data_IF_353022385159
#
_entry.id   IF_353022385159
#
_cell.length_a   1.000
_cell.length_b   1.000
_cell.length_c   1.000
_cell.angle_alpha   90.00
_cell.angle_beta   90.00
_cell.angle_gamma   90.00
#
_symmetry.space_group_name_H-M   'P 1'
#
loop_
_entity.id
_entity.type
_entity.pdbx_description
1 polymer ?
#
# COMPACT_ATOMS: atom_id res chain seq x y z
N UNK A 1 -15.32 -53.13 56.71
CA UNK A 1 -13.86 -52.35 56.52
C UNK A 1 -14.13 -51.36 55.60
N UNK A 2 -15.02 -50.36 55.12
CA UNK A 2 -14.27 -49.25 55.20
C UNK A 2 -13.71 -48.47 53.59
N UNK A 3 -14.75 -48.18 52.81
CA UNK A 3 -15.39 -46.99 52.34
C UNK A 3 -14.42 -46.00 51.35
N UNK A 4 -15.23 -45.01 50.77
CA UNK A 4 -14.91 -44.62 49.34
C UNK A 4 -13.49 -44.07 49.17
N UNK A 5 -13.27 -44.19 47.70
CA UNK A 5 -13.11 -42.67 47.22
C UNK A 5 -12.83 -42.65 45.73
N UNK A 6 -13.06 -41.97 44.72
CA UNK A 6 -12.84 -41.49 43.00
C UNK A 6 -10.94 -40.87 43.13
N UNK A 7 -11.06 -40.86 41.76
CA UNK A 7 -10.24 -40.01 40.80
C UNK A 7 -8.05 -40.11 40.92
N UNK A 8 -7.89 -40.50 39.90
CA UNK A 8 -7.17 -39.69 39.51
C UNK A 8 -6.36 -39.76 37.87
N UNK A 9 -6.15 -38.94 37.04
CA UNK A 9 -6.01 -38.46 35.11
C UNK A 9 -4.65 -38.54 34.92
N UNK A 10 -3.98 -38.99 33.68
CA UNK A 10 -3.17 -38.67 33.22
C UNK A 10 -2.76 -39.31 32.20
N UNK A 11 -3.13 -39.35 30.95
CA UNK A 11 -2.62 -38.12 30.08
C UNK A 11 -2.47 -38.98 28.59
N UNK A 12 -3.61 -37.87 27.43
CA UNK A 12 -3.29 -38.28 25.94
C UNK A 12 -1.94 -37.30 25.42
N UNK A 13 -1.10 -38.72 24.99
CA UNK A 13 0.06 -37.89 23.89
C UNK A 13 -0.44 -37.02 23.04
N UNK A 14 -0.35 -35.69 23.55
CA UNK A 14 -0.97 -34.37 22.07
C UNK A 14 0.68 -34.60 21.66
N UNK A 15 1.46 -34.92 20.43
CA UNK A 15 2.34 -34.73 20.24
C UNK A 15 2.07 -33.12 19.18
N UNK A 16 2.77 -32.14 19.72
CA UNK A 16 2.54 -30.50 19.27
C UNK A 16 3.78 -30.78 17.95
N UNK A 17 3.67 -31.28 16.90
CA UNK A 17 4.65 -30.69 15.88
C UNK A 17 4.51 -29.19 15.91
N UNK A 18 5.49 -28.71 16.21
CA UNK A 18 6.37 -27.37 15.96
C UNK A 18 6.14 -26.67 14.27
N UNK A 19 4.97 -26.48 13.85
CA UNK A 19 5.08 -25.48 12.51
C UNK A 19 5.85 -24.61 12.13
N UNK A 20 7.05 -24.52 12.34
CA UNK A 20 7.66 -23.80 11.86
C UNK A 20 7.09 -23.07 10.71
N UNK A 21 7.21 -21.31 10.01
CA UNK A 21 6.06 -20.39 9.72
C UNK A 21 5.83 -20.70 8.40
N UNK A 22 4.76 -21.65 7.59
CA UNK A 22 3.97 -21.07 6.74
C UNK A 22 3.33 -20.22 5.90
N UNK A 23 3.61 -18.86 5.29
CA UNK A 23 2.97 -17.75 4.90
C UNK A 23 1.86 -19.11 4.57
N UNK A 24 0.36 -18.21 4.90
CA UNK A 24 -0.51 -18.89 4.15
C UNK A 24 -0.59 -19.07 2.79
N UNK A 25 -1.31 -19.79 1.62
CA UNK A 25 -1.43 -19.39 0.51
C UNK A 25 -2.56 -19.19 0.70
N UNK A 26 -3.29 -18.29 0.56
CA UNK A 26 -4.44 -18.00 0.22
C UNK A 26 -5.40 -17.95 -1.15
N UNK A 27 -5.76 -19.18 -1.70
CA UNK A 27 -6.27 -19.02 -2.98
C UNK A 27 -8.32 -18.18 -3.02
N UNK A 28 -7.86 -17.22 -4.21
CA UNK A 28 -8.80 -16.77 -4.44
C UNK A 28 -9.82 -17.47 -5.75
N UNK A 29 -10.63 -18.06 -5.05
CA UNK A 29 -11.48 -18.99 -6.47
C UNK A 29 -12.68 -18.27 -7.11
N UNK A 30 -12.96 -17.58 -6.59
CA UNK A 30 -14.31 -16.47 -7.27
C UNK A 30 -13.50 -14.84 -7.88
N UNK A 31 -14.31 -14.34 -8.56
CA UNK A 31 -14.22 -12.96 -9.68
C UNK A 31 -14.86 -12.24 -8.53
N UNK A 32 -15.48 -12.84 -7.26
CA UNK A 32 -16.58 -11.44 -6.05
C UNK A 32 -15.00 -11.68 -5.33
N UNK A 33 -14.78 -12.85 -4.66
CA UNK A 33 -13.44 -12.94 -3.67
C UNK A 33 -12.44 -12.12 -3.88
N UNK A 34 -11.80 -12.10 -5.21
CA UNK A 34 -10.68 -11.51 -5.84
C UNK A 34 -10.92 -9.99 -5.78
N UNK A 35 -11.87 -9.59 -6.10
CA UNK A 35 -12.75 -8.06 -6.25
C UNK A 35 -12.49 -7.55 -4.59
N UNK A 36 -13.00 -8.06 -3.75
CA UNK A 36 -13.57 -8.34 -2.36
C UNK A 36 -11.66 -8.29 -1.45
N UNK A 37 -11.00 -8.65 -1.96
CA UNK A 37 -9.43 -8.90 -1.61
C UNK A 37 -8.29 -7.62 -1.77
N UNK A 38 -9.38 -6.68 -3.23
CA UNK A 38 -8.23 -5.31 -4.14
C UNK A 38 -8.07 -4.89 -2.55
N UNK A 39 -8.83 -3.93 -1.29
CA UNK A 39 -8.36 -2.96 -0.93
C UNK A 39 -7.90 -3.75 0.11
N UNK A 40 -7.53 -4.87 0.38
CA UNK A 40 -6.69 -5.59 1.45
C UNK A 40 -5.13 -5.34 0.90
N UNK A 41 -5.15 -6.19 -0.40
CA UNK A 41 -4.22 -5.83 -1.18
C UNK A 41 -3.25 -4.64 -1.96
N UNK A 42 -4.19 -3.29 -1.43
CA UNK A 42 -3.56 -2.49 -1.52
C UNK A 42 -3.24 -1.57 -0.51
N UNK A 43 -4.00 -1.86 0.71
CA UNK A 43 -3.63 -1.21 1.74
C UNK A 43 -4.93 0.13 2.17
N UNK A 44 -5.66 -0.06 1.10
CA UNK A 44 -7.03 1.16 1.17
C UNK A 44 -7.91 0.84 0.40
N UNK A 45 -9.06 1.51 0.51
CA UNK A 45 -9.88 1.16 -0.15
C UNK A 45 -10.09 2.09 -1.30
N UNK A 46 -9.49 1.85 -2.98
CA UNK A 46 -10.51 2.80 -4.05
C UNK A 46 -10.67 3.08 -4.54
N UNK A 47 -11.18 4.31 -5.22
CA UNK A 47 -12.21 4.80 -5.26
C UNK A 47 -11.91 5.47 -6.86
N UNK A 48 -12.52 5.66 -8.27
CA UNK A 48 -12.15 5.96 -9.24
C UNK A 48 -10.80 6.06 -10.08
N UNK A 49 -10.80 4.21 -9.92
CA UNK A 49 -9.11 4.06 -9.98
C UNK A 49 -9.34 2.55 -10.83
N UNK A 50 -8.26 2.47 -11.67
CA UNK A 50 -8.20 1.04 -12.42
C UNK A 50 -6.65 0.01 -11.75
N UNK A 51 -7.14 -1.08 -11.55
CA UNK A 51 -6.13 -2.20 -10.65
C UNK A 51 -6.03 -3.07 -11.38
N UNK A 52 -4.82 -3.29 -11.94
CA UNK A 52 -4.27 -4.38 -12.50
C UNK A 52 -3.52 -5.21 -12.09
N UNK A 53 -4.21 -6.78 -11.86
CA UNK A 53 -3.54 -8.06 -11.10
C UNK A 53 -3.24 -8.65 -12.20
N UNK A 54 -2.13 -9.36 -12.01
CA UNK A 54 -1.00 -10.08 -12.94
C UNK A 54 -0.83 -11.51 -12.15
N UNK A 55 -0.66 -12.51 -12.95
CA UNK A 55 0.11 -13.51 -12.66
C UNK A 55 0.12 -14.48 -13.98
N UNK A 56 0.68 -15.79 -13.71
CA UNK A 56 1.47 -16.95 -14.09
C UNK A 56 0.34 -17.42 -15.19
N UNK A 57 -0.78 -18.06 -14.41
CA UNK A 57 -1.24 -19.22 -14.87
C UNK A 57 -2.36 -18.51 -13.76
N UNK A 58 -3.74 -19.18 -14.00
CA UNK A 58 -5.11 -19.49 -12.99
C UNK A 58 -4.28 -20.38 -11.85
N UNK A 59 -4.62 -19.99 -10.79
CA UNK A 59 -4.14 -20.45 -9.42
C UNK A 59 -2.47 -20.08 -8.70
N UNK A 60 -1.71 -19.84 -9.70
CA UNK A 60 -0.76 -19.55 -8.97
C UNK A 60 -0.23 -18.00 -7.96
N UNK A 61 -0.12 -17.83 -7.44
CA UNK A 61 0.21 -16.34 -6.81
C UNK A 61 0.37 -15.61 -7.24
N UNK A 62 -0.42 -14.30 -7.32
CA UNK A 62 -0.34 -13.07 -7.86
C UNK A 62 1.11 -12.40 -8.01
N UNK A 63 1.57 -12.39 -9.17
CA UNK A 63 3.21 -11.92 -9.51
C UNK A 63 3.00 -10.54 -9.00
N UNK A 64 1.66 -9.48 -9.98
CA UNK A 64 1.73 -8.39 -9.10
C UNK A 64 0.61 -7.22 -9.00
N UNK A 65 -0.23 -6.49 -8.03
CA UNK A 65 -0.78 -5.41 -7.97
C UNK A 65 -0.32 -4.56 -8.29
N UNK A 66 -1.09 -3.77 -9.52
CA UNK A 66 -1.24 -2.17 -9.74
C UNK A 66 -2.35 -1.71 -9.76
N UNK A 67 -2.12 -0.06 -9.34
CA UNK A 67 -3.64 1.11 -9.05
C UNK A 67 -3.06 1.96 -10.21
N UNK A 68 -3.80 2.37 -10.68
CA UNK A 68 -3.72 3.92 -11.60
C UNK A 68 -4.93 4.44 -10.71
N UNK A 69 -5.26 6.40 -10.97
CA UNK A 69 -6.11 6.60 -11.15
C UNK A 69 -7.02 6.56 -12.36
N UNK A 70 -8.13 6.76 -12.25
CA UNK A 70 -8.59 6.99 -13.82
C UNK A 70 -8.67 8.15 -14.57
N UNK A 71 -7.87 7.95 -15.77
CA UNK A 71 -7.44 9.70 -16.78
C UNK A 71 -8.83 10.11 -17.52
N UNK A 72 -9.23 10.98 -17.84
CA UNK A 72 -9.65 11.56 -18.43
C UNK A 72 -9.27 10.89 -19.64
N UNK A 73 -10.52 11.40 -20.79
CA UNK A 73 -10.69 10.73 -22.35
C UNK A 73 -9.06 11.06 -22.80
N UNK A 74 -8.73 12.08 -23.05
CA UNK A 74 -7.45 12.51 -23.60
C UNK A 74 -5.73 12.40 -22.94
N UNK A 75 -6.16 11.72 -22.12
CA UNK A 75 -4.66 10.57 -21.23
C UNK A 75 -4.93 9.47 -21.27
N UNK A 76 -6.05 8.64 -21.84
CA UNK A 76 -6.38 7.37 -21.97
C UNK A 76 -5.02 6.44 -22.47
N UNK A 77 -5.26 6.98 -23.99
CA UNK A 77 -3.69 6.01 -24.26
C UNK A 77 -2.17 6.40 -23.43
N UNK A 78 -1.53 7.18 -23.29
CA UNK A 78 -0.36 7.68 -22.28
C UNK A 78 -0.81 7.05 -20.74
N UNK A 79 -2.02 6.96 -20.04
CA UNK A 79 -2.05 6.12 -19.09
C UNK A 79 -1.96 4.49 -19.26
N UNK A 80 -2.57 4.09 -20.53
CA UNK A 80 -2.61 2.40 -20.71
C UNK A 80 -1.40 2.41 -20.81
N UNK A 81 -0.64 2.97 -21.80
CA UNK A 81 1.43 2.57 -22.02
C UNK A 81 1.78 2.72 -20.55
N UNK A 82 1.37 3.64 -19.62
CA UNK A 82 2.00 3.97 -18.64
C UNK A 82 2.11 2.27 -17.49
N UNK A 83 0.66 2.08 -17.27
CA UNK A 83 0.33 0.84 -16.74
C UNK A 83 1.00 -0.44 -17.23
N UNK A 84 0.77 -0.52 -18.82
CA UNK A 84 1.61 -1.65 -19.16
C UNK A 84 2.84 -2.02 -19.34
N UNK A 85 3.52 -0.41 -19.29
CA UNK A 85 5.48 -0.23 -19.62
C UNK A 85 5.99 -1.10 -18.52
N UNK A 86 5.06 -1.42 -17.00
CA UNK A 86 5.74 -1.50 -15.96
C UNK A 86 5.70 -3.04 -15.86
N UNK A 87 5.02 -3.55 -17.11
CA UNK A 87 4.87 -5.35 -16.89
C UNK A 87 5.62 -5.91 -17.96
N UNK A 88 6.68 -4.89 -18.69
CA UNK A 88 6.97 -5.72 -19.89
C UNK A 88 8.31 -6.70 -19.53
N UNK A 89 8.98 -6.60 -18.07
CA UNK A 89 9.85 -6.94 -17.84
C UNK A 89 9.88 -8.48 -17.32
N UNK A 90 8.05 -8.51 -16.83
CA UNK A 90 7.57 -9.82 -16.16
C UNK A 90 7.39 -11.13 -17.51
N UNK A 91 7.39 -12.40 -16.91
CA UNK A 91 6.92 -12.86 -17.29
C UNK A 91 5.18 -13.53 -16.52
N UNK A 92 4.31 -12.78 -17.77
CA UNK A 92 3.04 -12.52 -17.05
C UNK A 92 1.93 -13.24 -18.42
N UNK A 93 1.44 -14.00 -18.00
CA UNK A 93 0.72 -14.85 -19.05
C UNK A 93 -1.10 -14.27 -18.81
N UNK A 94 -1.64 -14.07 -17.90
CA UNK A 94 -2.89 -14.05 -17.65
C UNK A 94 -2.82 -12.24 -16.45
N UNK A 95 -4.25 -11.48 -16.56
CA UNK A 95 -4.20 -10.34 -16.41
C UNK A 95 -6.00 -10.29 -15.96
N UNK A 96 -5.66 -9.69 -14.56
CA UNK A 96 -7.52 -9.12 -14.45
C UNK A 96 -7.54 -7.50 -14.05
N UNK A 97 -7.99 -6.92 -15.09
CA UNK A 97 -8.68 -5.46 -14.92
C UNK A 97 -9.73 -5.29 -14.25
N UNK A 98 -9.72 -4.40 -13.56
CA UNK A 98 -10.61 -4.04 -12.79
C UNK A 98 -10.78 -2.07 -13.01
N UNK A 99 -12.00 -2.03 -13.06
CA UNK A 99 -12.36 -0.66 -13.27
C UNK A 99 -13.56 -0.57 -11.89
N UNK A 100 -12.65 0.62 -10.97
CA UNK A 100 -13.52 0.78 -9.92
C UNK A 100 -14.61 2.28 -9.91
N UNK A 101 -15.32 2.83 -9.89
CA UNK A 101 -16.14 3.77 -10.27
C UNK A 101 -16.24 4.35 -11.26
N UNK A 102 -16.56 5.64 -12.11
CA UNK A 102 -17.43 6.44 -12.83
C UNK A 102 -18.29 5.74 -12.61
N UNK A 103 -19.69 6.99 -12.67
CA UNK A 103 -20.92 6.44 -13.51
C UNK A 103 -21.43 5.89 -14.14
N UNK A 104 -22.04 4.74 -13.77
CA UNK A 104 -22.33 4.44 -15.19
C UNK A 104 -23.37 5.00 -15.92
N UNK A 105 -22.97 5.73 -17.36
CA UNK A 105 -24.17 6.16 -18.33
C UNK A 105 -25.44 5.75 -18.38
N UNK A 106 -25.87 5.38 -17.25
CA UNK A 106 -27.23 5.18 -17.22
C UNK A 106 -28.16 5.78 -16.13
N UNK A 107 -28.82 6.91 -16.80
CA UNK A 107 -29.84 7.85 -16.24
C UNK A 107 -30.29 7.94 -14.83
N UNK A 108 -29.49 9.32 -14.09
CA UNK A 108 -30.86 9.05 -12.48
C UNK A 108 -31.79 9.05 -13.08
N UNK A 109 -32.71 8.29 -12.04
CA UNK A 109 -33.95 8.59 -11.69
C UNK A 109 -34.19 8.36 -10.26
N UNK A 110 -34.32 9.59 -9.39
CA UNK A 110 -34.49 9.24 -7.88
C UNK A 110 -34.08 10.81 -6.77
N UNK A 111 -34.79 11.54 -7.15
CA UNK A 111 -35.23 12.75 -6.17
C UNK A 111 -35.85 13.88 -7.41
N UNK A 112 -36.86 14.36 -7.53
CA UNK A 112 -37.29 15.04 -6.43
C UNK A 112 -38.87 14.95 -6.86
N UNK A 113 -39.86 14.78 -6.12
CA UNK A 113 -41.47 15.05 -6.07
C UNK A 113 -41.45 16.56 -5.36
N UNK A 114 -41.88 17.54 -5.94
CA UNK A 114 -43.21 18.10 -5.71
C UNK A 114 -43.19 19.17 -6.68
N UNK A 115 -44.97 19.33 -7.12
CA UNK A 115 -45.62 20.34 -7.90
C UNK A 115 -46.95 19.89 -8.52
N UNK A 116 -48.02 20.11 -8.33
CA UNK A 116 -49.11 19.98 -8.98
C UNK A 116 -49.54 21.07 -9.76
N UNK A 117 -49.63 20.78 -11.24
CA UNK A 117 -50.69 21.45 -11.98
C UNK A 117 -50.89 21.15 -13.59
N UNK A 118 -52.10 20.83 -13.46
CA UNK A 118 -52.24 20.87 -15.27
C UNK A 118 -51.84 21.64 -16.63
N UNK A 119 -51.55 21.35 -17.46
CA UNK A 119 -53.21 20.59 -18.78
C UNK A 119 -52.52 20.08 -19.84
N UNK A 120 -53.87 19.99 -20.68
CA UNK A 120 -53.51 18.96 -21.25
C UNK A 120 -53.46 19.16 -22.99
N UNK A 121 -53.05 17.90 -23.44
CA UNK A 121 -53.21 17.46 -25.06
C UNK A 121 -52.53 18.35 -26.27
N UNK A 122 -51.27 17.89 -26.76
CA UNK A 122 -51.31 17.55 -28.18
C UNK A 122 -50.33 16.78 -28.58
N UNK A 123 -51.28 15.44 -29.20
CA UNK A 123 -50.43 14.76 -30.66
C UNK A 123 -49.34 15.12 -31.12
N UNK A 124 -48.22 13.91 -31.26
CA UNK A 124 -47.09 14.26 -31.67
C UNK A 124 -46.00 12.92 -31.61
N UNK A 125 -45.97 12.02 -32.74
CA UNK A 125 -44.97 10.75 -33.27
C UNK A 125 -43.44 11.40 -32.86
N UNK A 126 -43.87 10.91 -31.94
CA UNK A 126 -41.92 11.05 -31.14
C UNK A 126 -41.36 9.12 -31.41
N UNK A 127 -40.44 9.23 -32.24
CA UNK A 127 -39.76 8.57 -32.75
C UNK A 127 -38.78 8.21 -31.33
N UNK A 128 -38.91 6.65 -31.21
CA UNK A 128 -37.97 6.28 -29.85
C UNK A 128 -36.83 5.84 -31.09
N UNK A 129 -36.17 7.04 -31.19
CA UNK A 129 -34.83 6.76 -31.47
C UNK A 129 -33.89 6.31 -30.12
N UNK A 130 -33.76 4.78 -29.83
CA UNK A 130 -33.12 4.44 -28.56
C UNK A 130 -31.78 4.79 -28.88
N UNK A 131 -31.64 6.00 -28.08
CA UNK A 131 -30.10 6.09 -27.61
C UNK A 131 -29.01 5.34 -27.64
N UNK A 132 -28.07 4.79 -28.32
CA UNK A 132 -27.29 3.32 -28.56
C UNK A 132 -26.20 3.39 -27.83
N UNK A 133 -25.71 4.92 -27.15
CA UNK A 133 -25.39 4.88 -26.14
C UNK A 133 -25.00 4.19 -24.04
N UNK A 134 -26.55 3.53 -24.44
CA UNK A 134 -27.29 2.76 -22.91
C UNK A 134 -26.43 1.18 -22.56
N UNK A 135 -25.86 0.86 -23.40
CA UNK A 135 -25.13 -0.19 -22.59
C UNK A 135 -23.82 -0.45 -22.58
N UNK A 136 -23.10 0.94 -22.86
CA UNK A 136 -21.30 0.57 -22.84
C UNK A 136 -21.20 1.01 -21.93
N UNK A 137 -19.90 0.17 -21.12
CA UNK A 137 -19.48 -0.06 -19.85
C UNK A 137 -18.57 1.62 -19.53
N UNK A 138 -18.33 2.20 -18.48
CA UNK A 138 -17.25 3.21 -18.15
C UNK A 138 -15.72 2.70 -18.84
N UNK A 139 -14.96 3.88 -18.86
CA UNK A 139 -14.05 3.91 -19.54
C UNK A 139 -13.95 2.29 -20.31
N UNK A 140 -14.55 1.64 -20.99
CA UNK A 140 -14.02 1.17 -22.32
C UNK A 140 -13.20 1.35 -22.95
N UNK A 141 -12.87 2.28 -23.09
CA UNK A 141 -11.71 2.78 -23.89
C UNK A 141 -9.99 2.51 -23.35
N UNK A 142 -10.31 2.97 -22.28
CA UNK A 142 -8.63 2.57 -21.21
C UNK A 142 -8.87 0.75 -21.73
N UNK A 143 -9.84 0.42 -21.12
CA UNK A 143 -10.14 -1.24 -20.84
C UNK A 143 -9.62 -1.58 -22.63
N UNK A 144 -9.72 -0.94 -23.71
CA UNK A 144 -9.33 -1.57 -24.76
C UNK A 144 -7.96 -1.23 -24.67
N UNK A 145 -7.57 -0.12 -24.64
CA UNK A 145 -6.18 0.28 -24.45
C UNK A 145 -5.05 -0.77 -23.83
N UNK A 146 -5.21 -0.55 -22.52
CA UNK A 146 -4.70 -1.81 -22.43
C UNK A 146 -4.62 -3.10 -22.15
N UNK A 147 -5.97 -3.63 -22.76
CA UNK A 147 -6.04 -4.73 -23.46
C UNK A 147 -5.10 -4.96 -24.87
N UNK A 148 -5.32 -4.07 -25.19
CA UNK A 148 -3.84 -4.49 -27.04
C UNK A 148 -2.50 -4.31 -26.67
N UNK A 149 -1.68 -3.50 -25.17
CA UNK A 149 -0.90 -2.90 -24.87
C UNK A 149 -0.57 -4.71 -24.26
N UNK A 150 -1.14 -5.35 -23.12
CA UNK A 150 -0.93 -6.56 -22.67
C UNK A 150 -0.82 -7.37 -23.64
N UNK A 151 -1.82 -7.74 -24.89
CA UNK A 151 -1.64 -8.85 -25.86
C UNK A 151 -0.11 -8.46 -26.76
N UNK A 152 0.26 -7.11 -27.17
CA UNK A 152 1.60 -6.93 -27.45
C UNK A 152 2.75 -7.45 -26.69
N UNK A 153 2.38 -7.76 -25.26
CA UNK A 153 3.50 -8.21 -24.21
C UNK A 153 3.81 -9.80 -24.21
N UNK A 154 2.21 -10.57 -25.04
CA UNK A 154 2.24 -12.06 -24.88
C UNK A 154 1.32 -12.25 -23.78
N UNK A 155 0.37 -11.23 -22.94
CA UNK A 155 -0.70 -12.21 -22.29
C UNK A 155 -1.76 -12.45 -22.86
N UNK A 156 -2.15 -13.78 -22.91
CA UNK A 156 -3.07 -14.44 -23.75
C UNK A 156 -4.33 -14.71 -23.02
N UNK A 157 -4.43 -14.27 -21.68
CA UNK A 157 -5.49 -14.15 -20.71
C UNK A 157 -6.10 -12.99 -20.24
N UNK A 158 -6.90 -12.01 -20.73
CA UNK A 158 -7.14 -10.69 -20.03
C UNK A 158 -8.45 -10.52 -19.90
N UNK A 159 -8.99 -10.80 -18.40
CA UNK A 159 -10.19 -10.61 -17.79
C UNK A 159 -10.37 -8.95 -17.74
N UNK A 160 -11.27 -8.57 -17.68
CA UNK A 160 -11.61 -7.25 -16.89
C UNK A 160 -13.32 -7.17 -16.74
N UNK A 161 -13.21 -6.20 -15.95
CA UNK A 161 -14.53 -6.08 -14.74
C UNK A 161 -14.76 -4.26 -14.86
N UNK A 162 -16.07 -4.34 -14.22
CA UNK A 162 -16.45 -3.28 -13.69
C UNK A 162 -17.42 -3.14 -12.80
N UNK A 163 -17.18 -2.66 -11.59
CA UNK A 163 -17.15 -2.37 -10.49
C UNK A 163 -17.95 -0.64 -9.50
N UNK A 164 -19.09 -0.28 -9.24
CA UNK A 164 -19.43 0.73 -9.21
C UNK A 164 -18.40 1.35 -7.54
N UNK A 165 -18.22 0.15 -6.71
CA UNK A 165 -17.84 0.44 -5.28
C UNK A 165 -17.32 -0.68 -4.99
N UNK A 166 -16.76 -1.21 -3.98
CA UNK A 166 -15.44 -1.98 -3.81
C UNK A 166 -16.19 -2.26 -1.86
N UNK A 167 -17.67 -2.23 -1.81
CA UNK A 167 -18.64 -2.68 -0.96
C UNK A 167 -19.29 -3.84 -1.00
N UNK A 168 -19.69 -4.17 -0.05
CA UNK A 168 -19.85 -5.77 0.44
C UNK A 168 -21.95 -5.46 -0.36
N UNK A 169 -21.94 -6.55 -1.33
CA UNK A 169 -23.02 -6.85 -1.84
C UNK A 169 -23.04 -5.84 -3.54
N UNK A 170 -22.23 -5.25 -3.77
CA UNK A 170 -21.62 -4.49 -4.94
C UNK A 170 -21.78 -5.36 -6.00
N UNK A 171 -22.53 -4.48 -6.91
CA UNK A 171 -22.82 -5.84 -8.48
C UNK A 171 -21.72 -5.22 -9.24
N UNK A 172 -20.67 -6.44 -10.21
CA UNK A 172 -19.59 -6.50 -10.68
C UNK A 172 -20.71 -6.82 -12.24
N UNK A 173 -20.06 -6.23 -13.23
CA UNK A 173 -20.12 -6.43 -14.56
C UNK A 173 -18.72 -6.70 -15.45
N UNK A 174 -18.91 -7.60 -16.61
CA UNK A 174 -17.99 -7.67 -17.02
C UNK A 174 -17.84 -7.08 -18.47
N UNK A 175 -16.64 -6.51 -19.25
CA UNK A 175 -16.70 -5.80 -20.06
C UNK A 175 -16.43 -6.74 -21.66
N UNK A 176 -16.46 -8.04 -21.32
CA UNK A 176 -16.62 -9.00 -22.32
C UNK A 176 -17.66 -9.75 -22.64
N UNK A 177 -18.88 -9.64 -22.03
CA UNK A 177 -19.73 -10.33 -22.13
C UNK A 177 -21.42 -9.31 -21.25
N UNK A 178 -22.34 -8.91 -21.85
CA UNK A 178 -23.13 -8.05 -21.01
C UNK A 178 -23.95 -9.34 -20.28
N UNK A 179 -23.90 -10.37 -19.81
CA UNK A 179 -24.70 -10.98 -19.04
C UNK A 179 -24.36 -11.85 -18.04
N UNK A 180 -22.71 -11.77 -18.38
CA UNK A 180 -21.31 -11.81 -17.15
C UNK A 180 -21.86 -10.87 -15.79
N UNK A 181 -21.97 -10.93 -14.91
CA UNK A 181 -22.51 -9.84 -13.75
C UNK A 181 -22.81 -10.90 -13.00
N UNK A 182 -21.93 -10.34 -11.58
CA UNK A 182 -22.29 -11.35 -10.28
C UNK A 182 -21.96 -9.69 -9.25
N UNK A 183 -22.39 -10.69 -7.79
CA UNK A 183 -22.16 -10.09 -6.71
C UNK A 183 -21.04 -10.09 -5.91
N UNK A 184 -20.42 -8.88 -5.62
CA UNK A 184 -19.33 -9.10 -4.23
C UNK A 184 -19.54 -9.61 -2.93
N UNK A 185 -18.62 -9.93 -2.74
CA UNK A 185 -18.72 -10.07 -1.18
C UNK A 185 -18.09 -9.10 -0.87
N UNK A 186 -18.74 -9.23 1.14
CA UNK A 186 -17.85 -8.03 1.54
C UNK A 186 -16.31 -7.96 2.46
N UNK A 187 -15.91 -6.93 1.64
CA UNK A 187 -14.28 -7.05 1.84
C UNK A 187 -14.12 -7.63 3.69
N UNK A 188 -14.49 -6.58 3.86
CA UNK A 188 -14.73 -6.95 5.57
C UNK A 188 -14.78 -8.74 6.15
N UNK A 189 -15.40 -9.14 5.39
CA UNK A 189 -15.16 -10.86 5.38
C UNK A 189 -14.22 -11.33 4.38
N UNK A 190 -13.25 -10.69 3.85
CA UNK A 190 -12.09 -11.46 3.03
C UNK A 190 -11.46 -12.30 3.88
N UNK A 191 -10.99 -13.34 3.53
CA UNK A 191 -10.32 -14.58 4.02
C UNK A 191 -8.89 -13.55 4.09
N UNK A 192 -8.49 -12.90 2.48
CA UNK A 192 -7.32 -12.27 3.03
C UNK A 192 -7.41 -11.10 4.30
N UNK A 193 -8.37 -10.31 4.36
CA UNK A 193 -8.54 -8.98 4.93
C UNK A 193 -8.75 -9.54 6.74
N UNK A 194 -9.03 -11.03 6.68
CA UNK A 194 -8.81 -11.53 8.30
C UNK A 194 -7.88 -11.95 8.33
N UNK A 195 -6.62 -12.62 8.01
CA UNK A 195 -5.18 -12.85 7.63
C UNK A 195 -4.74 -11.77 7.79
N UNK A 196 -4.49 -10.29 6.96
CA UNK A 196 -3.85 -9.87 7.30
C UNK A 196 -4.25 -8.91 8.51
N UNK A 197 -4.96 -8.39 8.88
CA UNK A 197 -5.35 -7.96 10.29
C UNK A 197 -5.40 -8.83 10.95
N UNK A 198 -4.91 -10.37 11.69
CA UNK A 198 -4.39 -11.36 12.22
C UNK A 198 -2.82 -11.04 12.56
N UNK A 199 -2.58 -10.67 11.31
CA UNK A 199 -0.98 -10.12 11.21
C UNK A 199 -0.61 -8.43 11.82
N UNK A 200 -1.31 -7.75 12.12
CA UNK A 200 -1.70 -6.52 12.62
C UNK A 200 -1.99 -5.44 11.40
N UNK A 201 -1.80 -5.76 9.89
CA UNK A 201 -1.97 -5.13 9.24
C UNK A 201 -3.23 -4.36 9.15
N UNK A 202 -3.49 -2.89 8.53
CA UNK A 202 -5.04 -1.94 8.51
C UNK A 202 -5.10 -1.64 7.04
N UNK A 203 -6.39 -1.98 6.83
CA UNK A 203 -6.90 -1.54 5.47
C UNK A 203 -7.52 -0.21 5.95
N UNK A 204 -6.97 0.91 5.25
CA UNK A 204 -7.33 2.06 5.46
C UNK A 204 -8.66 2.74 4.66
N UNK A 205 -9.47 3.44 4.57
CA UNK A 205 -10.82 3.76 4.08
C UNK A 205 -10.80 4.81 3.14
N UNK A 206 -9.55 5.24 2.66
CA UNK A 206 -8.62 5.41 1.66
C UNK A 206 -7.56 6.20 1.52
N UNK A 207 -6.68 6.22 0.59
CA UNK A 207 -5.51 6.37 0.12
C UNK A 207 -5.60 7.96 1.14
N UNK A 208 -6.35 8.65 1.00
CA UNK A 208 -6.36 10.48 1.70
C UNK A 208 -5.76 9.62 3.54
N UNK A 209 -6.52 8.70 3.91
CA UNK A 209 -6.40 8.19 5.68
C UNK A 209 -4.87 7.85 5.49
N UNK A 210 -4.72 7.23 4.53
CA UNK A 210 -3.50 6.27 4.34
C UNK A 210 -2.19 7.28 4.35
N UNK A 211 -2.44 8.59 3.58
CA UNK A 211 -1.56 9.47 3.50
C UNK A 211 -1.02 10.35 4.64
N UNK A 212 -2.14 10.30 5.47
CA UNK A 212 -2.57 10.98 7.26
C UNK A 212 -1.30 10.65 8.03
N UNK A 213 -0.88 9.45 8.29
CA UNK A 213 -0.22 8.69 8.67
C UNK A 213 1.49 9.61 8.66
N UNK A 214 1.70 10.25 7.58
CA UNK A 214 2.48 11.01 7.33
C UNK A 214 2.81 12.01 7.44
N UNK A 215 1.26 13.17 7.78
CA UNK A 215 1.09 14.07 7.50
C UNK A 215 1.74 14.95 8.67
N UNK A 216 2.68 16.40 8.31
CA UNK A 216 3.45 16.98 9.32
C UNK A 216 2.40 17.49 10.62
N UNK A 217 2.92 16.84 11.47
CA UNK A 217 2.71 17.72 12.88
C UNK A 217 2.48 18.98 12.33
N UNK A 218 1.96 19.18 13.72
CA UNK A 218 1.35 21.22 14.01
C UNK A 218 1.92 21.99 13.59
N UNK A 219 1.84 22.80 12.89
CA UNK A 219 3.22 24.29 12.61
C UNK A 219 4.39 24.41 13.61
N UNK A 220 3.22 25.18 14.85
CA UNK A 220 4.22 25.27 16.00
C UNK A 220 5.63 24.23 16.50
N UNK A 221 4.84 22.69 16.51
CA UNK A 221 5.55 22.11 16.93
C UNK A 221 6.98 21.74 15.98
N UNK A 222 6.47 21.65 15.11
CA UNK A 222 7.59 21.67 13.75
C UNK A 222 8.99 22.79 13.80
N UNK A 223 8.09 23.98 14.02
CA UNK A 223 8.77 24.66 13.99
C UNK A 223 9.85 24.85 15.33
N UNK A 224 9.37 24.46 16.82
CA UNK A 224 10.03 24.62 17.74
C UNK A 224 11.34 23.33 17.46
N UNK A 225 10.96 22.62 16.54
CA UNK A 225 12.13 21.20 16.47
C UNK A 225 12.91 21.95 15.63
N UNK A 226 12.73 22.75 14.89
CA UNK A 226 13.71 23.51 13.68
C UNK A 226 14.67 24.05 14.20
N UNK A 227 14.00 25.17 15.44
CA UNK A 227 15.10 26.19 16.10
C UNK A 227 16.22 24.93 17.04
N UNK A 228 15.42 23.99 18.10
CA UNK A 228 16.51 22.66 18.51
C UNK A 228 17.15 22.20 17.39
N UNK A 229 16.80 21.57 16.32
CA UNK A 229 17.81 21.42 15.17
C UNK A 229 19.35 22.39 14.85
N UNK A 230 19.02 23.84 14.66
CA UNK A 230 19.81 24.77 14.56
C UNK A 230 21.12 25.05 15.79
N UNK A 231 20.00 25.20 16.95
CA UNK A 231 20.74 25.36 18.12
C UNK A 231 21.63 24.34 18.19
N UNK A 232 21.39 22.68 17.81
CA UNK A 232 22.23 22.05 18.02
C UNK A 232 23.83 22.04 17.13
N UNK A 233 23.14 21.95 15.94
CA UNK A 233 24.04 22.35 15.01
C UNK A 233 25.47 23.53 15.51
N UNK A 234 24.78 24.83 15.66
CA UNK A 234 25.32 25.79 16.09
C UNK A 234 26.48 25.23 17.15
N UNK A 235 25.56 24.05 18.27
CA UNK A 235 26.57 23.75 19.31
C UNK A 235 27.44 22.53 18.47
N UNK A 236 28.00 22.78 17.72
CA UNK A 236 29.33 21.31 17.16
C UNK A 236 28.30 19.93 16.85
N UNK A 237 27.17 19.81 16.60
CA UNK A 237 26.73 18.49 16.79
C UNK A 237 26.23 17.67 15.35
N UNK A 238 27.12 18.43 14.33
CA UNK A 238 27.34 18.43 12.92
C UNK A 238 29.18 17.44 13.14
N UNK A 239 29.90 17.87 14.32
CA UNK A 239 30.79 17.23 14.15
C UNK A 239 31.06 15.76 15.54
N UNK A 240 29.91 15.34 15.66
CA UNK A 240 29.86 14.12 16.75
C UNK A 240 30.54 12.99 16.14
N UNK A 241 31.30 12.23 17.52
CA UNK A 241 31.49 10.81 16.63
C UNK A 241 30.28 9.70 16.17
N UNK A 242 30.89 9.26 15.22
CA UNK A 242 29.92 8.06 14.13
C UNK A 242 28.94 7.08 15.78
N UNK A 243 30.03 6.91 16.37
CA UNK A 243 29.17 5.94 17.40
C UNK A 243 28.25 6.92 18.46
N UNK A 244 28.00 8.36 18.35
CA UNK A 244 27.02 8.67 19.61
C UNK A 244 25.79 9.13 18.51
N UNK A 245 26.48 8.93 16.91
CA UNK A 245 25.15 9.22 15.95
C UNK A 245 24.26 8.26 15.92
N UNK A 246 24.87 6.68 16.33
CA UNK A 246 24.59 5.60 15.68
C UNK A 246 24.06 4.81 17.21
N UNK A 247 24.32 5.88 18.10
CA UNK A 247 23.70 4.99 19.75
C UNK A 247 22.51 6.36 19.69
N UNK A 248 22.24 6.88 18.90
CA UNK A 248 21.05 8.19 19.10
C UNK A 248 19.79 7.30 18.29
N UNK A 249 20.46 6.55 16.72
CA UNK A 249 19.51 5.99 16.64
C UNK A 249 19.13 4.63 16.71
N UNK A 250 19.79 3.74 17.67
CA UNK A 250 19.52 2.74 18.43
C UNK A 250 18.93 2.82 19.90
N UNK A 251 18.66 4.38 20.30
CA UNK A 251 17.93 4.69 21.45
C UNK A 251 16.64 4.92 20.97
N UNK A 252 16.27 5.68 19.53
CA UNK A 252 14.97 5.71 19.01
C UNK A 252 14.45 4.10 18.63
N UNK A 253 15.27 2.86 18.01
CA UNK A 253 14.79 2.03 17.50
C UNK A 253 14.29 0.99 19.06
N UNK A 254 15.08 1.18 19.96
CA UNK A 254 14.45 0.33 21.40
C UNK A 254 13.14 1.44 21.80
N UNK A 255 13.30 2.71 22.06
CA UNK A 255 12.42 3.23 22.01
C UNK A 255 10.78 3.03 20.94
N UNK A 256 10.98 2.99 19.91
CA UNK A 256 9.89 2.49 19.51
C UNK A 256 9.52 0.77 19.48
N UNK A 257 10.76 -0.33 19.80
CA UNK A 257 9.97 -1.60 20.44
C UNK A 257 9.59 -1.76 21.56
N UNK A 258 9.75 -0.79 22.56
CA UNK A 258 8.85 -0.72 23.77
C UNK A 258 7.53 -0.15 23.60
N UNK A 259 6.76 0.28 22.63
CA UNK A 259 5.58 0.71 22.49
C UNK A 259 5.29 2.04 22.77
N UNK A 260 6.50 2.96 23.14
CA UNK A 260 6.22 4.27 23.65
C UNK A 260 6.70 5.12 22.56
N UNK A 261 6.53 5.89 21.42
CA UNK A 261 7.37 6.36 20.72
C UNK A 261 7.35 8.20 21.11
N UNK A 262 6.82 8.50 22.27
CA UNK A 262 6.29 10.13 22.37
C UNK A 262 8.17 10.33 22.90
N UNK A 263 8.59 10.51 21.66
CA UNK A 263 10.08 11.17 21.49
C UNK A 263 10.06 12.64 22.02
N UNK A 264 10.52 12.70 22.60
CA UNK A 264 11.25 14.23 23.03
C UNK A 264 11.98 14.65 21.70
N UNK A 265 11.24 16.52 21.68
CA UNK A 265 11.92 17.19 20.45
C UNK A 265 12.83 17.38 20.54
N UNK A 266 14.00 16.94 22.02
CA UNK A 266 15.29 17.27 22.01
C UNK A 266 15.90 16.06 21.59
N UNK A 267 15.27 14.57 21.18
CA UNK A 267 15.71 13.25 20.66
C UNK A 267 15.19 12.99 19.41
N UNK A 268 14.55 14.01 18.86
CA UNK A 268 14.21 14.38 17.58
C UNK A 268 15.41 15.17 16.78
N UNK A 269 15.76 16.02 17.71
CA UNK A 269 16.61 16.77 16.61
C UNK A 269 18.08 16.37 17.03
N UNK A 270 18.12 15.28 17.66
CA UNK A 270 19.42 14.46 17.57
C UNK A 270 19.28 13.74 17.10
N UNK A 271 18.34 12.68 16.63
CA UNK A 271 18.34 11.83 15.53
C UNK A 271 18.19 12.60 13.56
N UNK A 272 17.68 14.47 13.67
CA UNK A 272 17.44 14.57 12.76
C UNK A 272 19.01 14.81 11.98
N UNK A 273 19.90 15.26 13.45
CA UNK A 273 21.50 15.51 12.80
C UNK A 273 22.03 14.18 12.50
N UNK A 274 21.77 12.83 13.63
CA UNK A 274 22.29 11.95 13.25
C UNK A 274 22.21 11.31 11.75
N UNK A 275 20.49 11.42 11.49
CA UNK A 275 20.52 10.77 9.99
C UNK A 275 20.92 11.71 8.77
N UNK A 276 21.15 13.06 9.04
CA UNK A 276 22.28 13.97 7.93
C UNK A 276 23.40 13.25 7.59
N UNK A 277 23.88 12.15 8.38
CA UNK A 277 25.36 11.43 7.89
C UNK A 277 24.64 10.18 6.91
N UNK A 278 25.28 10.11 5.87
CA UNK A 278 25.15 9.06 4.97
C UNK A 278 25.27 7.81 5.33
N UNK A 279 26.67 7.64 6.08
CA UNK A 279 26.92 6.42 6.52
C UNK A 279 25.86 5.82 7.33
N UNK A 280 25.47 6.85 8.62
CA UNK A 280 24.35 6.34 9.07
C UNK A 280 23.12 5.93 8.56
N UNK A 281 22.71 6.91 7.63
CA UNK A 281 21.39 6.72 6.68
C UNK A 281 21.24 5.31 6.42
N UNK A 282 22.15 4.92 6.00
CA UNK A 282 22.17 3.86 4.85
C UNK A 282 22.34 2.61 6.01
N UNK A 283 22.97 2.84 6.82
CA UNK A 283 23.21 1.65 7.51
C UNK A 283 21.19 1.71 8.24
N UNK A 284 20.46 2.54 8.64
CA UNK A 284 19.54 2.55 9.01
C UNK A 284 18.67 1.34 7.86
N UNK A 285 18.67 1.87 6.41
CA UNK A 285 18.42 0.73 5.42
C UNK A 285 18.41 -0.72 5.57
N UNK A 286 19.35 -1.22 6.58
CA UNK A 286 19.38 -2.65 7.23
C UNK A 286 18.41 -2.86 8.14
N UNK A 287 17.92 -1.83 8.51
CA UNK A 287 16.95 -1.78 9.52
C UNK A 287 15.48 -2.56 9.23
N UNK A 288 15.27 -2.05 8.00
CA UNK A 288 14.22 -2.79 7.26
C UNK A 288 14.38 -4.41 6.83
N UNK A 289 15.24 -4.97 7.22
CA UNK A 289 15.18 -6.52 6.90
C UNK A 289 15.69 -7.27 7.89
N UNK A 290 15.21 -8.45 8.25
CA UNK A 290 13.94 -9.37 7.27
C UNK A 290 12.40 -8.43 8.19
N UNK A 291 11.92 -8.43 6.86
CA UNK A 291 10.76 -7.35 7.09
C UNK A 291 9.20 -7.87 7.89
N UNK A 292 9.52 -8.91 8.25
CA UNK A 292 8.77 -9.34 9.22
C UNK A 292 9.25 -9.43 10.77
N UNK A 293 10.51 -8.90 10.42
CA UNK A 293 11.48 -8.82 12.25
C UNK A 293 10.40 -7.71 13.37
N UNK A 294 10.46 -7.68 14.25
CA UNK A 294 10.51 -6.53 15.31
C UNK A 294 11.40 -5.32 15.41
N UNK A 295 12.55 -5.82 14.66
CA UNK A 295 13.61 -4.46 14.12
C UNK A 295 12.45 -3.83 13.07
N UNK A 296 12.27 -4.64 12.12
CA UNK A 296 11.72 -4.08 11.01
C UNK A 296 10.25 -3.15 10.98
N UNK A 297 9.41 -3.72 11.85
CA UNK A 297 8.38 -3.25 12.84
C UNK A 297 8.63 -1.90 13.33
N UNK A 298 9.61 -1.92 14.47
CA UNK A 298 9.81 -1.13 14.90
C UNK A 298 10.46 0.46 14.47
N UNK A 299 11.16 -0.02 13.19
CA UNK A 299 12.16 1.14 12.64
C UNK A 299 11.47 1.52 11.61
N UNK A 300 10.30 0.88 10.78
CA UNK A 300 8.87 1.37 10.33
C UNK A 300 8.14 2.79 11.14
N UNK A 301 7.60 2.08 12.66
CA UNK A 301 6.99 3.18 13.63
C UNK A 301 7.83 4.23 13.51
N UNK A 302 9.31 4.11 14.12
CA UNK A 302 10.32 5.48 13.98
C UNK A 302 10.31 6.69 13.03
N UNK A 303 10.55 5.79 11.95
CA UNK A 303 10.64 6.60 10.84
C UNK A 303 9.23 7.06 10.27
N UNK A 304 7.82 6.68 10.32
CA UNK A 304 6.48 7.45 10.65
C UNK A 304 6.90 8.85 11.35
N UNK A 305 6.73 8.59 13.10
CA UNK A 305 6.60 8.70 13.94
C UNK A 305 7.84 10.51 13.21
N UNK A 306 8.97 9.88 12.74
CA UNK A 306 10.06 11.11 12.31
C UNK A 306 10.15 12.24 11.38
N UNK A 307 9.07 11.20 10.19
CA UNK A 307 8.23 12.36 9.22
C UNK A 307 7.50 13.37 9.18
N UNK A 308 6.45 12.30 10.30
CA UNK A 308 5.77 13.24 10.87
C UNK A 308 6.56 14.71 11.39
N UNK A 309 7.22 14.50 12.21
CA UNK A 309 8.18 15.21 12.97
C UNK A 309 9.06 16.40 12.82
N UNK A 310 9.68 16.19 11.93
CA UNK A 310 11.09 16.73 11.55
C UNK A 310 10.35 18.23 10.24
N UNK A 311 10.79 18.96 10.37
CA UNK A 311 11.04 19.82 9.50
C UNK A 311 11.43 19.67 8.29
N UNK A 312 11.09 20.61 7.16
CA UNK A 312 11.80 20.32 5.50
C UNK A 312 12.65 21.47 5.60
N UNK A 313 14.44 20.58 5.70
CA UNK A 313 14.26 19.14 4.49
C UNK A 313 14.68 18.25 5.44
N UNK A 314 14.91 18.28 6.39
CA UNK A 314 15.24 16.93 7.31
C UNK A 314 14.34 16.29 7.47
N UNK A 315 12.83 16.33 7.22
CA UNK A 315 11.93 15.64 6.92
C UNK A 315 12.14 14.74 5.45
N UNK A 316 12.89 14.64 4.61
CA UNK A 316 13.32 13.85 3.48
C UNK A 316 13.41 12.55 3.50
N UNK A 317 14.70 12.69 4.79
CA UNK A 317 15.58 11.20 4.89
C UNK A 317 14.57 10.15 6.16
N UNK A 318 13.62 10.33 6.85
CA UNK A 318 12.59 9.79 7.83
C UNK A 318 12.03 9.07 6.71
N UNK A 319 11.62 9.98 5.42
CA UNK A 319 10.13 9.90 4.61
C UNK A 319 10.81 8.63 3.87
N UNK A 320 12.06 8.93 3.08
CA UNK A 320 12.29 7.86 2.17
C UNK A 320 13.17 6.38 2.99
N UNK A 321 13.23 6.90 4.29
CA UNK A 321 13.60 5.05 5.15
C UNK A 321 12.37 4.56 5.27
N UNK A 322 11.08 5.35 5.77
CA UNK A 322 9.58 5.07 5.76
C UNK A 322 9.33 4.39 4.71
N UNK A 323 9.75 5.05 3.83
CA UNK A 323 9.03 4.31 2.28
C UNK A 323 9.94 3.01 1.63
N UNK A 324 11.13 2.96 2.40
CA UNK A 324 12.01 1.79 2.11
C UNK A 324 11.82 0.45 2.81
N UNK A 325 10.96 0.95 4.37
CA UNK A 325 10.85 0.04 5.43
C UNK A 325 8.96 -0.69 4.79
N UNK A 326 8.42 0.81 3.96
CA UNK A 326 7.08 0.02 3.44
C UNK A 326 7.28 -0.75 2.04
N UNK A 327 8.07 -0.45 1.38
CA UNK A 327 8.11 -1.60 -0.27
C UNK A 327 8.91 -2.47 0.48
N UNK A 328 9.82 -2.77 1.05
CA UNK A 328 10.44 -4.05 2.00
C UNK A 328 9.21 -4.89 2.27
N UNK A 329 8.17 -4.60 3.23
CA UNK A 329 7.25 -5.37 3.61
C UNK A 329 5.71 -5.40 2.49
N UNK A 330 5.91 -5.42 1.42
CA UNK A 330 5.12 -5.29 0.17
C UNK A 330 4.33 -3.80 0.22
N UNK A 331 4.31 -2.93 1.24
CA UNK A 331 3.36 -2.01 1.40
C UNK A 331 3.39 -1.18 0.18
N UNK A 332 3.43 -1.34 -0.62
CA UNK A 332 3.41 -0.45 -2.15
C UNK A 332 2.46 1.05 -2.01
N UNK A 333 1.46 0.96 -1.37
CA UNK A 333 0.57 2.46 -0.89
C UNK A 333 1.94 3.40 -0.32
N UNK A 334 2.03 2.79 0.83
CA UNK A 334 2.75 3.49 1.95
C UNK A 334 3.55 4.35 1.52
N UNK A 335 4.62 3.01 0.73
CA UNK A 335 6.30 3.57 -0.23
C UNK A 335 5.82 4.34 -1.10
N UNK A 336 4.82 4.99 -2.03
CA UNK A 336 4.64 5.54 -2.70
C UNK A 336 4.06 7.08 -1.88
N UNK A 337 3.76 7.05 -1.12
CA UNK A 337 3.71 8.46 0.11
C UNK A 337 4.44 8.35 0.46
N UNK A 338 5.05 7.61 1.09
CA UNK A 338 6.32 8.40 1.47
C UNK A 338 7.53 8.99 0.73
N UNK A 339 7.64 7.79 -0.58
CA UNK A 339 8.83 9.13 -1.50
C UNK A 339 8.09 10.12 -1.88
N UNK A 340 6.97 10.17 -2.10
CA UNK A 340 6.33 11.82 -2.50
C UNK A 340 6.70 12.49 -0.98
N UNK A 341 6.63 12.17 0.05
CA UNK A 341 6.59 13.46 0.65
C UNK A 341 8.20 13.07 1.69
N UNK A 342 9.06 12.50 0.77
CA UNK A 342 10.60 12.50 0.95
C UNK A 342 11.05 13.88 -0.43
N UNK A 343 10.29 13.71 -1.43
CA UNK A 343 10.97 14.42 -2.40
C UNK A 343 9.86 15.43 -2.52
N UNK A 344 8.71 15.77 -1.85
CA UNK A 344 8.13 17.84 -1.58
C UNK A 344 8.96 18.14 -0.35
N UNK A 345 9.26 17.08 0.85
CA UNK A 345 10.31 17.91 1.36
C UNK A 345 12.01 18.54 1.11
N UNK A 346 12.42 17.47 0.01
CA UNK A 346 13.56 17.87 -0.78
C UNK A 346 13.62 17.06 -2.17
N UNK A 347 13.54 18.24 -3.25
CA UNK A 347 13.22 17.24 -4.93
C UNK A 347 14.52 16.84 -5.36
N UNK A 348 15.69 17.52 -4.65
CA UNK A 348 16.95 16.26 -5.01
C UNK A 348 17.21 15.32 -4.07
N UNK A 349 16.66 14.61 -3.67
CA UNK A 349 16.59 13.63 -2.53
C UNK A 349 16.83 12.39 -3.68
N UNK A 350 17.88 11.83 -3.80
CA UNK A 350 18.66 11.36 -4.95
C UNK A 350 18.12 9.70 -4.64
N UNK A 351 18.45 9.00 -3.47
CA UNK A 351 17.48 7.92 -3.09
C UNK A 351 16.19 7.90 -3.18
N UNK A 352 15.69 8.84 -2.69
CA UNK A 352 14.14 8.79 -2.96
C UNK A 352 13.40 8.95 -4.13
N UNK A 353 14.12 9.51 -4.99
CA UNK A 353 13.76 9.57 -6.33
C UNK A 353 14.15 7.91 -6.80
N UNK A 354 15.30 7.39 -7.03
CA UNK A 354 15.22 6.40 -7.73
C UNK A 354 14.59 5.15 -6.87
N UNK A 355 14.12 5.23 -5.70
CA UNK A 355 13.53 3.96 -5.06
C UNK A 355 11.85 4.39 -5.19
N UNK A 356 11.63 6.06 -5.60
CA UNK A 356 9.68 6.30 -6.19
C UNK A 356 10.15 5.88 -7.75
N UNK A 357 11.13 5.57 -8.68
CA UNK A 357 11.47 5.13 -9.37
C UNK A 357 11.19 3.89 -9.93
N UNK A 358 12.26 3.11 -8.64
CA UNK A 358 12.01 1.57 -9.12
C UNK A 358 10.66 1.02 -8.18
N UNK A 359 9.82 1.50 -7.49
CA UNK A 359 8.63 0.83 -7.43
C UNK A 359 7.43 1.56 -8.40
N UNK A 360 7.74 2.69 -9.28
CA UNK A 360 7.05 2.57 -10.37
C UNK A 360 7.29 2.01 -11.54
N UNK A 361 8.36 1.36 -11.71
CA UNK A 361 8.80 0.42 -12.66
C UNK A 361 7.89 -1.09 -11.88
N UNK A 362 7.85 -1.17 -10.44
CA UNK A 362 7.56 -2.25 -9.90
C UNK A 362 8.22 -3.07 -9.54
N UNK A 363 9.74 -2.87 -9.85
CA UNK A 363 11.40 -3.92 -9.16
C UNK A 363 10.75 -4.45 -8.04
N UNK A 364 10.82 -6.00 -8.01
CA UNK A 364 10.57 -6.60 -6.76
C UNK A 364 11.60 -6.19 -5.64
N UNK A 365 10.82 -6.19 -4.32
CA UNK A 365 11.43 -5.69 -3.20
C UNK A 365 12.77 -6.62 -3.23
N UNK A 366 13.00 -7.81 -3.33
CA UNK A 366 13.94 -8.55 -3.45
C UNK A 366 15.17 -8.42 -4.08
N UNK A 367 15.37 -7.82 -5.08
CA UNK A 367 16.06 -7.07 -5.98
C UNK A 367 17.10 -6.03 -5.30
N UNK A 368 16.10 -5.22 -4.35
CA UNK A 368 16.49 -3.94 -3.78
C UNK A 368 17.50 -4.27 -2.42
N UNK A 369 17.15 -5.73 -1.29
CA UNK A 369 18.00 -5.99 -0.49
C UNK A 369 19.51 -5.86 -0.32
N UNK A 370 19.95 -5.90 -1.94
CA UNK A 370 21.70 -5.62 -1.64
C UNK A 370 21.56 -4.28 -1.01
N UNK A 371 20.46 -2.92 -0.95
CA UNK A 371 21.08 -2.04 -0.44
C UNK A 371 20.77 -2.29 1.16
N UNK A 372 20.27 -3.14 1.31
CA UNK A 372 20.22 -3.02 3.32
C UNK A 372 21.85 -4.06 3.35
N UNK A 373 22.12 -4.39 2.51
CA UNK A 373 23.62 -5.21 2.85
C UNK A 373 24.83 -4.32 3.53
N UNK A 374 24.44 -3.18 3.09
CA UNK A 374 25.63 -1.56 3.46
C UNK A 374 25.59 -1.18 4.63
N UNK A 375 25.50 -2.59 5.69
CA UNK A 375 25.28 -1.63 7.05
C UNK A 375 27.29 -1.79 7.46
N UNK A 376 28.09 -0.92 6.54
CA UNK A 376 29.20 -0.70 6.86
C UNK A 376 30.24 -0.71 8.21
N UNK A 377 28.75 0.11 9.18
CA UNK A 377 29.12 0.63 10.57
C UNK A 377 28.58 0.06 11.94
N UNK A 378 27.72 -1.21 11.38
CA UNK A 378 27.60 -2.73 12.29
C UNK A 378 26.38 -1.64 12.76
N UNK A 379 25.35 -1.31 12.39
CA UNK A 379 24.11 -0.82 13.52
C UNK A 379 23.39 -2.18 13.57
N UNK A 380 23.59 -3.50 12.74
CA UNK A 380 22.24 -4.27 12.99
C UNK A 380 23.26 -5.34 12.93
N UNK A 381 24.28 -5.31 13.58
CA UNK A 381 25.59 -6.42 13.75
C UNK A 381 25.32 -6.87 15.18
N UNK A 382 24.74 -6.85 16.17
CA UNK A 382 24.02 -7.44 17.47
C UNK A 382 23.03 -8.31 16.75
N UNK A 383 21.84 -7.72 16.20
CA UNK A 383 20.71 -8.61 15.79
C UNK A 383 21.59 -10.28 14.53
N UNK A 384 22.22 -9.54 13.88
CA UNK A 384 22.51 -10.75 12.79
C UNK A 384 23.08 -12.20 13.75
N UNK A 385 23.28 -11.84 14.91
CA UNK A 385 24.50 -13.04 15.84
C UNK A 385 23.61 -13.72 16.38
N UNK A 386 22.22 -12.70 16.93
CA UNK A 386 20.92 -13.89 17.44
C UNK A 386 20.14 -14.40 16.83
N UNK A 387 20.24 -14.58 15.00
CA UNK A 387 19.41 -14.83 14.33
C UNK A 387 20.38 -15.73 13.99
N UNK A 388 21.82 -16.38 14.23
CA UNK A 388 22.60 -17.20 13.76
C UNK A 388 22.95 -18.17 14.64
#
# INVERSE_FOLDING_TARGET
MTDHDNDRTDGRDTSTQTTTGRTPEITLTGVGDTLAAIPHLLGFHPTDSVVLLSGTERGTPLSRTLRGDLPPDHLIGVAAHDITASLAEDDISSALLVVIGGQDGGGGLGGETNGCGANRNADGDGNKDGNPNGDMLPFARLVDAVRRDLVELGVTEVAAYWVPELAGGARYRCYDDPACTGVMSDPASSVLGAELASRGYVTYGSRAELAALLAPDSEPRVARREELIETKRAAGAGSWPLACRLAAVRDGLSAARSGNPTLSDSHIAMLAIALADVEVRDACLATALPPDSELAAAAAALWQALTRALPTPERAIPACLAGYAAYMSGDGALAAIAFSAALDADPDHVLAGLLDQALRHGFAPYRLHQLATHDSVGLCARERRASA
#
